data_IF_979261314383
#
_entry.id   IF_979261314383
#
_cell.length_a   1.000
_cell.length_b   1.000
_cell.length_c   1.000
_cell.angle_alpha   90.00
_cell.angle_beta   90.00
_cell.angle_gamma   90.00
#
_symmetry.space_group_name_H-M   'P 1'
#
loop_
_entity.id
_entity.type
_entity.pdbx_description
1 polymer ?
#
# COMPACT_ATOMS: atom_id res chain seq x y z
N UNK A 1 12.72 33.49 12.33
CA UNK A 1 11.74 32.69 13.48
C UNK A 1 11.12 31.41 12.25
N UNK A 2 11.18 31.95 10.87
CA UNK A 2 10.68 31.33 9.33
C UNK A 2 11.68 29.85 9.84
N UNK A 3 13.36 30.64 9.14
CA UNK A 3 14.12 29.01 9.42
C UNK A 3 14.72 28.32 10.40
N UNK A 4 14.01 28.65 11.56
CA UNK A 4 13.86 27.78 12.48
C UNK A 4 12.97 26.61 12.97
N UNK A 5 11.81 27.35 12.16
CA UNK A 5 10.80 26.61 12.36
C UNK A 5 10.90 25.49 10.82
N UNK A 6 11.02 25.82 9.76
CA UNK A 6 11.81 24.85 8.44
C UNK A 6 12.75 23.86 9.10
N UNK A 7 13.43 24.36 10.09
CA UNK A 7 14.69 22.90 10.55
C UNK A 7 14.14 22.11 11.12
N UNK A 8 13.41 22.38 12.29
CA UNK A 8 12.49 22.08 12.90
C UNK A 8 11.51 20.84 12.12
N UNK A 9 10.63 21.44 11.05
CA UNK A 9 9.78 20.54 10.52
C UNK A 9 10.71 19.64 9.58
N UNK A 10 11.82 19.76 9.28
CA UNK A 10 12.28 18.63 8.39
C UNK A 10 12.95 17.80 9.39
N UNK A 11 13.37 18.14 11.25
CA UNK A 11 13.84 17.16 11.61
C UNK A 11 12.58 15.97 12.16
N UNK A 12 11.14 16.81 12.00
CA UNK A 12 10.28 16.03 12.36
C UNK A 12 10.02 14.73 10.98
N UNK A 13 9.99 15.45 9.98
CA UNK A 13 9.94 14.79 8.42
C UNK A 13 10.72 13.68 8.74
N UNK A 14 11.91 13.61 8.97
CA UNK A 14 13.08 13.07 8.95
C UNK A 14 12.52 11.90 9.16
N UNK A 15 12.07 12.12 11.26
CA UNK A 15 11.92 11.09 11.94
C UNK A 15 10.87 10.37 11.43
N UNK A 16 9.67 11.26 11.12
CA UNK A 16 8.45 10.01 10.68
C UNK A 16 9.16 9.27 9.06
N UNK A 17 9.92 9.44 8.11
CA UNK A 17 10.53 8.42 7.32
C UNK A 17 11.13 7.99 8.27
N UNK A 18 12.08 7.80 9.03
CA UNK A 18 12.94 6.63 9.94
C UNK A 18 11.80 5.60 10.43
N UNK A 19 10.96 6.24 11.20
CA UNK A 19 9.40 5.12 11.21
C UNK A 19 8.84 4.53 10.31
N UNK A 20 8.65 5.01 9.32
CA UNK A 20 8.67 4.05 8.11
C UNK A 20 9.17 3.06 7.31
N UNK A 21 10.56 3.48 7.21
CA UNK A 21 11.38 2.78 7.18
C UNK A 21 11.52 1.60 8.06
N UNK A 22 11.81 1.80 9.22
CA UNK A 22 11.98 0.90 10.32
C UNK A 22 11.09 -0.06 10.98
N UNK A 23 9.32 0.18 9.98
CA UNK A 23 8.64 -0.55 10.70
C UNK A 23 8.56 -2.59 10.16
N UNK A 24 8.35 -3.19 11.13
CA UNK A 24 8.75 -4.14 11.33
C UNK A 24 8.05 -5.47 10.09
N UNK A 25 8.77 -5.89 9.28
CA UNK A 25 7.92 -6.84 8.39
C UNK A 25 7.12 -8.01 8.75
N UNK A 26 6.29 -8.41 7.77
CA UNK A 26 5.67 -9.65 8.32
C UNK A 26 6.21 -10.86 8.07
N UNK A 27 6.69 -10.98 8.50
CA UNK A 27 7.37 -12.36 7.87
C UNK A 27 6.53 -13.37 7.42
N UNK A 28 6.61 -14.40 6.36
CA UNK A 28 5.90 -15.23 5.89
C UNK A 28 4.45 -15.00 5.47
N UNK A 29 4.42 -13.65 5.61
CA UNK A 29 3.08 -13.15 5.05
C UNK A 29 2.54 -13.56 3.53
N UNK A 30 1.49 -14.35 2.84
CA UNK A 30 1.22 -14.60 1.66
C UNK A 30 0.16 -13.32 1.96
N UNK A 31 0.27 -12.44 1.19
CA UNK A 31 -0.34 -11.54 1.32
C UNK A 31 -1.44 -10.97 -0.20
N UNK A 32 -2.63 -10.69 0.37
CA UNK A 32 -3.50 -9.79 -0.75
C UNK A 32 -3.67 -8.62 -0.34
N UNK A 33 -2.83 -7.45 -1.20
CA UNK A 33 -3.02 -5.83 -1.25
C UNK A 33 -4.32 -5.50 -1.90
N UNK A 34 -4.87 -4.40 -1.06
CA UNK A 34 -5.75 -3.77 -1.99
C UNK A 34 -5.47 -2.47 -1.95
N UNK A 35 -5.60 -1.52 -3.09
CA UNK A 35 -5.51 -0.80 -3.50
C UNK A 35 -6.64 0.38 -3.47
N UNK A 36 -7.48 1.18 -2.90
CA UNK A 36 -8.41 1.71 -3.31
C UNK A 36 -8.50 2.66 -4.21
N UNK A 37 -9.53 2.75 -4.82
CA UNK A 37 -9.63 3.94 -6.05
C UNK A 37 -11.45 4.06 -6.11
N UNK A 38 -11.35 4.98 -6.23
CA UNK A 38 -13.09 5.45 -6.12
C UNK A 38 -14.17 4.91 -7.35
N UNK A 39 -13.18 5.48 -8.35
CA UNK A 39 -13.63 5.47 -10.24
C UNK A 39 -13.37 4.39 -10.27
N UNK A 40 -12.31 3.68 -9.94
CA UNK A 40 -11.80 2.60 -11.16
C UNK A 40 -11.88 1.27 -10.56
N UNK A 41 -12.51 1.33 -9.21
CA UNK A 41 -12.79 -0.01 -8.72
C UNK A 41 -11.22 0.20 -7.54
N UNK A 42 -11.41 -0.81 -6.62
CA UNK A 42 -10.03 -1.27 -5.07
C UNK A 42 -9.25 -2.16 -6.67
N UNK A 43 -8.21 -1.84 -6.50
CA UNK A 43 -7.15 -2.82 -7.23
C UNK A 43 -6.72 -3.93 -6.40
N UNK A 44 -6.64 -5.43 -6.24
CA UNK A 44 -6.36 -6.31 -6.04
C UNK A 44 -5.02 -6.89 -6.09
N UNK A 45 -4.11 -7.11 -5.47
CA UNK A 45 -2.94 -8.25 -5.83
C UNK A 45 -2.65 -8.88 -4.85
N UNK A 46 -2.66 -10.24 -5.34
CA UNK A 46 -1.96 -11.67 -4.28
C UNK A 46 -0.40 -12.16 -4.44
N UNK A 47 0.03 -11.77 -3.57
CA UNK A 47 2.17 -12.19 -3.44
C UNK A 47 2.05 -13.27 -2.46
N UNK A 48 2.86 -14.27 -3.10
CA UNK A 48 3.12 -15.22 -1.83
C UNK A 48 4.39 -14.25 -0.65
N UNK A 49 5.10 -15.15 0.12
CA UNK A 49 5.61 -14.99 1.01
C UNK A 49 7.16 -14.43 0.35
N UNK A 50 7.78 -14.60 -0.87
CA UNK A 50 8.59 -14.22 -1.12
C UNK A 50 8.70 -12.61 -2.21
N UNK A 51 7.47 -12.23 -2.66
CA UNK A 51 6.64 -10.90 -3.06
C UNK A 51 6.12 -11.13 -4.34
N UNK A 52 6.28 -12.18 -4.93
CA UNK A 52 6.05 -12.76 -6.13
C UNK A 52 4.14 -13.17 -6.66
N UNK A 53 3.93 -11.82 -7.16
CA UNK A 53 2.88 -12.04 -7.83
C UNK A 53 2.06 -12.78 -8.60
N UNK A 54 1.40 -13.72 -7.59
CA UNK A 54 -0.04 -15.32 -7.79
C UNK A 54 -1.23 -14.75 -8.73
N UNK A 55 -1.49 -13.99 -8.26
CA UNK A 55 -3.17 -13.77 -8.73
C UNK A 55 -3.42 -11.59 -8.97
N UNK A 56 -3.87 -11.37 -9.56
CA UNK A 56 -4.67 -9.49 -9.32
C UNK A 56 -6.09 -9.51 -10.04
N UNK A 57 -6.73 -8.75 -9.76
CA UNK A 57 -7.73 -8.44 -10.13
C UNK A 57 -8.55 -6.76 -9.47
N UNK A 58 -9.69 -6.70 -9.88
CA UNK A 58 -9.99 -5.30 -9.46
C UNK A 58 -11.36 -5.74 -8.81
N UNK A 59 -12.01 -4.97 -7.86
CA UNK A 59 -13.15 -5.33 -6.82
C UNK A 59 -13.49 -4.21 -6.69
N UNK A 60 -15.06 -3.78 -6.38
CA UNK A 60 -15.72 -2.75 -6.22
C UNK A 60 -16.36 -2.38 -4.99
N UNK A 61 -15.93 -2.09 -4.01
CA UNK A 61 -16.78 -1.95 -2.71
C UNK A 61 -17.61 -0.67 -2.28
N UNK A 62 -17.27 -0.03 -3.27
CA UNK A 62 -17.61 1.74 -3.28
C UNK A 62 -18.39 1.66 -4.15
N UNK A 63 -19.08 2.72 -3.91
CA UNK A 63 -20.01 3.65 -4.53
C UNK A 63 -18.77 3.94 -5.73
N UNK A 64 -19.29 4.37 -7.37
CA UNK A 64 -20.59 4.20 -7.93
C UNK A 64 -21.31 2.72 -8.21
N UNK A 65 -20.23 1.95 -8.02
CA UNK A 65 -20.59 0.73 -8.80
C UNK A 65 -21.28 -0.37 -7.35
N UNK A 66 -20.25 -0.02 -6.23
CA UNK A 66 -21.12 -0.42 -5.11
C UNK A 66 -21.47 -1.92 -5.34
N UNK A 67 -20.44 -2.85 -5.63
CA UNK A 67 -20.56 -4.61 -5.38
C UNK A 67 -19.60 -5.06 -3.99
N UNK A 68 -20.85 -4.96 -3.47
CA UNK A 68 -20.37 -5.61 -2.24
C UNK A 68 -19.91 -7.19 -2.07
N UNK A 69 -21.12 -7.85 -2.21
CA UNK A 69 -21.29 -9.28 -2.82
C UNK A 69 -20.24 -9.67 -3.57
N UNK A 70 -19.98 -9.30 -4.69
CA UNK A 70 -19.17 -9.69 -5.96
C UNK A 70 -17.68 -9.41 -4.89
N UNK A 71 -17.93 -8.13 -4.36
CA UNK A 71 -16.27 -7.86 -4.11
C UNK A 71 -16.11 -9.31 -3.08
N UNK A 72 -16.90 -9.56 -2.33
CA UNK A 72 -16.19 -10.77 -0.63
C UNK A 72 -16.24 -12.28 -1.83
N UNK A 73 -17.45 -12.23 -2.60
CA UNK A 73 -17.28 -13.50 -3.60
C UNK A 73 -15.69 -13.49 -3.80
N UNK A 74 -14.87 -12.44 -4.70
CA UNK A 74 -14.13 -12.33 -4.85
C UNK A 74 -12.99 -12.77 -4.40
N UNK A 75 -12.76 -11.42 -3.01
CA UNK A 75 -11.79 -11.61 -1.73
C UNK A 75 -10.90 -13.01 -1.52
N UNK A 76 -12.91 -13.97 -0.99
CA UNK A 76 -12.90 -15.12 -0.18
C UNK A 76 -12.27 -16.36 -1.56
N UNK A 77 -12.67 -15.95 -2.42
CA UNK A 77 -11.73 -17.01 -3.67
C UNK A 77 -10.56 -16.93 -3.64
N UNK A 78 -9.56 -15.83 -3.66
CA UNK A 78 -8.45 -15.33 -3.69
C UNK A 78 -7.27 -15.30 -2.64
N UNK A 79 -8.26 -15.72 -1.61
CA UNK A 79 -7.78 -15.80 -0.04
C UNK A 79 -7.76 -17.75 0.19
N UNK A 80 -9.02 -18.27 -0.24
CA UNK A 80 -8.92 -19.69 -0.61
C UNK A 80 -7.66 -20.30 -1.57
N UNK A 81 -8.04 -20.07 -2.61
CA UNK A 81 -6.89 -20.36 -3.95
C UNK A 81 -5.62 -20.12 -3.70
N UNK A 82 -4.84 -19.28 -3.16
CA UNK A 82 -3.95 -18.84 -3.06
C UNK A 82 -2.98 -18.96 -1.58
N UNK A 83 -3.49 -19.41 -0.63
CA UNK A 83 -3.77 -19.28 1.10
C UNK A 83 -2.82 -18.04 1.43
N UNK A 84 -4.04 -17.23 1.44
CA UNK A 84 -3.18 -15.71 1.66
C UNK A 84 -3.73 -16.07 2.88
N UNK A 85 -3.02 -15.38 4.29
CA UNK A 85 -3.23 -15.22 5.57
C UNK A 85 -2.88 -13.53 5.99
N UNK A 86 -2.78 -13.15 4.95
CA UNK A 86 -2.93 -11.39 5.57
C UNK A 86 -3.61 -10.68 4.53
N UNK A 87 -4.20 -9.45 5.16
CA UNK A 87 -4.38 -8.16 3.76
C UNK A 87 -4.25 -7.02 4.59
N UNK A 88 -3.64 -6.61 3.24
CA UNK A 88 -3.63 -5.78 3.23
C UNK A 88 -3.83 -4.00 2.68
N UNK A 89 -4.29 -3.29 3.44
CA UNK A 89 -5.31 -2.46 2.68
C UNK A 89 -4.45 -1.13 2.57
N UNK A 90 -4.69 -0.19 1.35
CA UNK A 90 -4.02 0.91 1.28
C UNK A 90 -4.78 1.95 2.23
N UNK A 91 -5.13 3.63 2.31
CA UNK A 91 -5.38 4.37 3.00
C UNK A 91 -7.36 4.06 2.59
N UNK A 92 -7.62 3.35 3.70
CA UNK A 92 -9.18 2.76 2.45
C UNK A 92 -10.40 3.87 3.23
N UNK A 93 -10.67 4.02 1.99
CA UNK A 93 -12.43 4.05 2.46
C UNK A 93 -12.90 3.09 4.00
N UNK A 94 -14.16 3.90 4.42
CA UNK A 94 -14.77 2.74 5.65
C UNK A 94 -15.47 1.87 5.06
N UNK A 95 -16.12 1.41 3.66
CA UNK A 95 -16.61 0.66 3.13
C UNK A 95 -15.80 -0.33 2.68
N UNK A 96 -15.13 0.06 2.50
CA UNK A 96 -13.91 -1.21 2.22
C UNK A 96 -13.19 -2.04 3.77
N UNK A 97 -13.26 -1.63 4.22
CA UNK A 97 -12.78 -1.92 5.81
C UNK A 97 -14.10 -3.11 6.05
N UNK A 98 -15.23 -2.03 5.96
CA UNK A 98 -16.22 -3.17 6.26
C UNK A 98 -16.52 -4.22 5.85
N UNK A 99 -16.48 -4.06 4.50
CA UNK A 99 -16.55 -5.29 3.68
C UNK A 99 -15.49 -6.36 3.87
N UNK A 100 -13.96 -5.84 4.41
CA UNK A 100 -13.40 -6.72 4.60
C UNK A 100 -13.64 -7.33 5.90
N UNK A 101 -14.03 -6.92 7.26
CA UNK A 101 -13.92 -7.12 8.27
C UNK A 101 -14.99 -8.14 8.39
N UNK A 102 -16.11 -7.82 7.72
CA UNK A 102 -17.25 -8.82 7.49
C UNK A 102 -16.41 -10.05 7.01
N UNK A 103 -15.94 -10.16 6.07
CA UNK A 103 -15.65 -11.18 5.17
C UNK A 103 -14.60 -12.14 6.02
N UNK A 104 -13.86 -11.33 7.08
CA UNK A 104 -12.77 -12.25 7.82
C UNK A 104 -13.82 -13.01 8.92
N UNK A 105 -14.60 -12.37 9.21
CA UNK A 105 -15.56 -12.58 10.31
C UNK A 105 -16.24 -14.06 9.62
N UNK A 106 -17.30 -13.98 8.80
CA UNK A 106 -18.15 -14.96 8.02
C UNK A 106 -17.08 -16.17 7.33
N UNK A 107 -16.04 -15.73 7.14
CA UNK A 107 -15.14 -16.94 6.26
C UNK A 107 -14.22 -17.24 6.16
N UNK A 108 -13.20 -16.07 7.06
CA UNK A 108 -11.82 -16.76 7.05
C UNK A 108 -11.25 -16.17 8.74
N UNK A 109 -11.52 -16.44 9.57
CA UNK A 109 -11.51 -16.21 10.84
C UNK A 109 -9.74 -16.45 11.78
N UNK A 110 -8.96 -16.37 10.75
CA UNK A 110 -7.64 -16.92 11.36
C UNK A 110 -6.68 -15.65 10.04
N UNK A 111 -7.24 -14.69 8.96
CA UNK A 111 -7.14 -13.67 8.28
C UNK A 111 -6.41 -12.96 8.98
N UNK A 112 -5.45 -12.05 8.89
CA UNK A 112 -4.60 -11.13 9.46
C UNK A 112 -5.17 -9.93 8.60
N UNK A 113 -5.68 -8.67 9.01
CA UNK A 113 -5.41 -7.56 8.35
C UNK A 113 -4.76 -6.27 8.82
N UNK A 114 -4.32 -5.84 8.17
CA UNK A 114 -3.69 -4.45 8.73
C UNK A 114 -3.45 -2.64 7.40
N UNK A 115 -3.99 -1.89 7.85
CA UNK A 115 -3.39 -0.77 7.08
C UNK A 115 -2.24 -0.86 6.41
N UNK A 116 -1.94 -0.37 5.39
CA UNK A 116 -0.14 0.26 5.04
C UNK A 116 -0.24 1.54 4.43
N UNK A 117 0.57 2.14 4.84
CA UNK A 117 0.91 3.45 4.06
C UNK A 117 1.01 3.55 2.85
N UNK A 118 0.49 3.87 1.99
CA UNK A 118 0.31 4.06 0.72
C UNK A 118 1.79 5.02 0.21
N UNK A 119 2.44 6.13 0.80
CA UNK A 119 2.91 7.58 0.71
C UNK A 119 3.86 7.09 -0.65
N UNK A 120 3.69 7.89 -1.08
CA UNK A 120 4.55 7.82 -2.63
C UNK A 120 4.79 6.25 -3.61
N UNK A 121 3.33 5.04 -3.59
CA UNK A 121 3.22 4.13 -3.81
C UNK A 121 2.77 4.58 -5.45
N UNK A 122 1.92 5.52 -6.04
CA UNK A 122 1.94 5.99 -7.06
C UNK A 122 3.10 6.56 -7.48
N UNK A 123 4.04 7.07 -7.29
CA UNK A 123 5.35 7.56 -7.52
C UNK A 123 6.00 6.32 -8.25
N UNK A 124 6.47 5.44 -7.10
CA UNK A 124 7.34 4.26 -7.86
C UNK A 124 5.92 3.42 -9.31
N UNK A 125 5.40 3.40 -8.38
CA UNK A 125 3.98 2.47 -9.82
C UNK A 125 4.38 2.99 -11.21
N UNK A 126 4.68 4.30 -11.23
CA UNK A 126 4.45 4.68 -12.60
C UNK A 126 6.19 5.24 -13.07
N UNK A 127 6.92 4.77 -12.16
CA UNK A 127 8.86 4.89 -12.47
C UNK A 127 9.28 3.58 -13.61
N UNK A 128 10.24 4.47 -13.58
CA UNK A 128 11.00 3.41 -14.93
C UNK A 128 11.30 2.43 -14.36
N UNK A 129 11.91 2.48 -12.84
CA UNK A 129 12.07 1.05 -12.01
C UNK A 129 10.96 0.50 -12.42
N UNK A 130 9.72 0.63 -11.70
CA UNK A 130 8.98 -0.33 -11.66
C UNK A 130 8.36 -1.07 -13.30
N UNK A 131 8.63 -0.33 -14.13
CA UNK A 131 8.37 -0.35 -15.47
C UNK A 131 9.56 -1.71 -15.50
N UNK A 132 10.69 -1.54 -15.08
CA UNK A 132 11.64 -2.71 -15.51
C UNK A 132 11.31 -3.89 -14.68
N UNK A 133 10.62 -3.74 -13.67
CA UNK A 133 10.49 -5.07 -12.85
C UNK A 133 9.20 -5.45 -12.76
N UNK A 134 8.34 -5.09 -13.51
CA UNK A 134 7.17 -5.71 -13.92
C UNK A 134 7.00 -4.94 -15.52
N UNK A 135 7.47 -5.36 -16.95
CA UNK A 135 7.16 -4.75 -17.97
C UNK A 135 6.03 -4.79 -18.68
N UNK A 136 5.07 -6.02 -17.88
CA UNK A 136 3.98 -6.65 -18.58
C UNK A 136 2.57 -6.07 -17.63
N UNK A 137 3.14 -5.51 -16.33
CA UNK A 137 2.16 -4.99 -15.33
C UNK A 137 1.36 -3.75 -16.05
N UNK A 138 -0.25 -4.05 -15.81
CA UNK A 138 -0.39 -2.20 -15.69
C UNK A 138 0.13 -1.48 -14.19
N UNK A 139 0.12 -0.36 -13.94
CA UNK A 139 0.15 0.60 -13.55
C UNK A 139 -0.17 0.40 -12.32
N UNK A 140 -1.69 0.26 -11.89
CA UNK A 140 -2.27 -0.02 -10.95
C UNK A 140 -2.33 -1.37 -10.47
N UNK A 141 -1.59 -2.12 -11.38
CA UNK A 141 -1.35 -3.65 -10.37
C UNK A 141 -0.18 -3.42 -9.67
N UNK A 142 0.59 -2.84 -10.53
CA UNK A 142 2.32 -2.36 -9.73
C UNK A 142 2.06 -1.74 -8.48
N UNK A 143 1.13 -0.59 -8.32
CA UNK A 143 0.49 0.26 -7.18
C UNK A 143 0.12 -1.01 -5.87
N UNK A 144 -0.75 -1.95 -6.03
CA UNK A 144 -1.05 -2.62 -5.31
C UNK A 144 -0.25 -3.77 -4.61
N UNK A 145 0.74 -3.79 -6.10
CA UNK A 145 1.77 -5.10 -5.26
C UNK A 145 2.59 -4.44 -4.78
N UNK A 146 3.11 -2.95 -4.22
CA UNK A 146 3.79 -2.29 -3.64
C UNK A 146 3.42 -2.11 -2.42
N UNK A 147 1.88 -1.93 -2.37
CA UNK A 147 1.12 -1.84 -0.94
C UNK A 147 1.71 -3.23 -0.01
N UNK A 148 1.67 -4.73 -1.00
CA UNK A 148 1.86 -5.66 -0.39
C UNK A 148 3.18 -5.93 0.18
N UNK A 149 3.67 -5.41 -0.56
CA UNK A 149 5.40 -5.37 -0.61
C UNK A 149 6.16 -5.40 0.81
N UNK A 150 5.36 -3.80 1.12
CA UNK A 150 5.83 -2.96 1.91
C UNK A 150 5.51 -4.02 3.80
N UNK A 151 4.50 -4.79 3.59
CA UNK A 151 4.22 -5.62 4.82
C UNK A 151 5.01 -6.52 4.59
N UNK A 152 5.56 -7.26 3.27
CA UNK A 152 6.87 -7.79 3.72
C UNK A 152 7.90 -7.64 3.79
N UNK A 153 8.46 -6.30 3.16
CA UNK A 153 9.72 -6.26 3.81
C UNK A 153 9.87 -4.16 2.93
N UNK A 154 9.29 -3.78 4.45
CA UNK A 154 9.18 -2.56 4.30
C UNK A 154 10.10 -1.34 3.60
N UNK A 155 11.07 -1.68 4.44
CA UNK A 155 12.67 -1.25 3.99
C UNK A 155 13.20 -1.37 2.11
N UNK A 156 13.24 -2.59 2.15
CA UNK A 156 13.36 -2.66 0.51
C UNK A 156 12.36 -2.43 -0.50
N UNK A 157 10.93 -2.59 0.22
CA UNK A 157 10.39 -1.44 -0.95
C UNK A 157 9.97 0.22 -0.89
N UNK A 158 10.49 0.34 0.06
CA UNK A 158 10.43 2.00 0.16
C UNK A 158 12.26 2.84 -0.43
N UNK A 159 12.75 2.14 -0.23
CA UNK A 159 14.53 2.83 -0.61
C UNK A 159 14.20 3.08 -2.20
N UNK A 160 13.12 2.38 -3.13
CA UNK A 160 12.83 2.60 -4.36
C UNK A 160 11.88 3.92 -4.62
N UNK A 161 11.76 4.50 -3.52
CA UNK A 161 10.94 5.79 -3.90
C UNK A 161 11.98 6.69 -3.34
N UNK A 162 12.29 8.15 -3.61
CA UNK A 162 12.86 9.23 -3.65
C UNK A 162 12.42 9.88 -2.36
N UNK A 163 12.98 10.24 -1.51
CA UNK A 163 12.25 10.39 0.08
C UNK A 163 11.40 11.43 -0.29
N UNK A 164 11.63 12.63 -0.78
CA UNK A 164 10.86 13.63 -1.24
C UNK A 164 9.58 12.99 -1.77
N UNK A 165 9.46 12.37 -2.20
CA UNK A 165 7.89 11.57 -2.92
C UNK A 165 7.11 10.62 -1.80
N UNK A 166 7.91 10.68 -0.18
CA UNK A 166 7.17 9.67 1.02
C UNK A 166 6.32 10.92 1.48
N UNK A 167 5.53 11.27 1.50
CA UNK A 167 4.55 11.92 1.78
C UNK A 167 4.61 12.07 3.68
N UNK A 168 5.34 12.27 4.55
CA UNK A 168 5.63 12.27 6.09
C UNK A 168 5.20 13.43 6.74
N UNK A 169 5.13 14.51 6.38
CA UNK A 169 4.10 15.70 7.06
C UNK A 169 3.73 16.55 5.96
N UNK A 170 2.83 17.11 6.24
CA UNK A 170 2.10 18.27 5.78
C UNK A 170 2.30 19.58 5.35
N UNK A 171 2.73 20.31 4.52
CA UNK A 171 3.37 21.31 4.01
C UNK A 171 4.69 21.18 4.03
N UNK A 172 5.05 19.75 3.66
CA UNK A 172 6.54 19.28 3.00
C UNK A 172 6.95 20.08 1.69
N UNK A 173 6.14 20.62 0.63
CA UNK A 173 6.42 21.54 -0.37
C UNK A 173 6.94 22.52 -0.63
N UNK A 174 6.27 23.33 1.09
CA UNK A 174 6.80 24.47 1.08
C UNK A 174 8.15 24.85 1.85
N UNK A 175 8.77 23.76 2.02
CA UNK A 175 9.96 23.58 2.59
C UNK A 175 11.34 23.38 1.22
N UNK A 176 12.23 24.09 2.18
CA UNK A 176 13.78 23.81 0.62
C UNK A 176 13.95 22.61 0.35
N UNK A 177 13.71 22.17 -0.48
CA UNK A 177 13.80 20.61 -1.56
C UNK A 177 15.02 20.26 -1.14
N UNK A 178 16.43 20.95 -1.10
CA UNK A 178 17.50 20.18 -0.47
C UNK A 178 17.73 20.26 0.62
N UNK A 179 17.43 21.26 1.52
CA UNK A 179 17.87 20.90 2.96
C UNK A 179 17.13 19.36 3.11
N UNK A 180 15.85 19.59 2.97
CA UNK A 180 14.42 17.90 3.14
C UNK A 180 15.68 16.84 2.24
N UNK A 181 16.39 16.96 1.49
CA UNK A 181 16.73 15.53 0.89
C UNK A 181 18.09 15.34 1.45
N UNK A 182 18.18 16.02 2.25
CA UNK A 182 19.94 15.93 2.66
C UNK A 182 19.38 15.41 4.31
N UNK A 183 18.69 15.36 4.93
CA UNK A 183 18.22 15.55 6.27
C UNK A 183 18.00 13.77 6.84
#
# INVERSE_FOLDING_TARGET
LTVRAQTEAINVFAKNLEGLLSARPVRGARVLALDPGYRTGCKVAVMDETGKLLDHGVVYPTKPRHDVAGTKRELARLVKKDGVNTIGNGTASRETEEVVSELIAEQAPGLRYTIVNEAGASVYSASELASQEYPDLDVTVRGAMSLGRRLQDPLAELVKIPPQSIGVGQYQHDLDQAELSRA
#
